data_IF_859075404374
#
_entry.id   IF_859075404374
#
_cell.length_a   1.000
_cell.length_b   1.000
_cell.length_c   1.000
_cell.angle_alpha   90.00
_cell.angle_beta   90.00
_cell.angle_gamma   90.00
#
_symmetry.space_group_name_H-M   'P 1'
#
loop_
_entity.id
_entity.type
_entity.pdbx_description
1 polymer ?
#
# COMPACT_ATOMS: atom_id res chain seq x y z
N UNK A 1 15.14 14.50 -25.46
CA UNK A 1 15.64 14.34 -24.36
C UNK A 1 14.31 14.30 -23.15
N UNK A 2 14.04 12.72 -22.58
CA UNK A 2 12.58 13.03 -22.10
C UNK A 2 12.95 13.25 -20.28
N UNK A 3 12.42 14.11 -20.15
CA UNK A 3 12.09 14.44 -18.67
C UNK A 3 12.59 13.31 -17.32
N UNK A 4 13.26 12.78 -16.82
CA UNK A 4 13.21 11.88 -15.64
C UNK A 4 12.08 12.69 -14.96
N UNK A 5 11.21 11.44 -14.29
CA UNK A 5 10.16 11.94 -13.44
C UNK A 5 10.83 11.95 -12.05
N UNK A 6 10.42 13.11 -11.22
CA UNK A 6 10.82 13.53 -10.22
C UNK A 6 10.79 12.19 -9.25
N UNK A 7 11.95 12.13 -8.67
CA UNK A 7 11.77 10.86 -7.81
C UNK A 7 10.42 10.57 -6.75
N UNK A 8 9.45 10.70 -7.06
CA UNK A 8 8.60 10.61 -5.70
C UNK A 8 8.88 9.56 -4.90
N UNK A 9 9.95 9.43 -4.01
CA UNK A 9 9.76 8.75 -2.71
C UNK A 9 10.26 7.57 -2.47
N UNK A 10 11.49 7.21 -1.59
CA UNK A 10 11.42 6.07 -0.59
C UNK A 10 12.46 6.67 0.16
N UNK A 11 13.56 7.30 -0.06
CA UNK A 11 13.78 8.27 1.33
C UNK A 11 14.64 9.32 0.38
N UNK A 12 14.04 10.24 1.38
CA UNK A 12 14.17 12.25 0.60
C UNK A 12 15.15 13.02 1.65
N UNK A 13 15.43 14.16 1.24
CA UNK A 13 16.39 15.00 1.86
C UNK A 13 16.01 15.16 3.58
N UNK A 14 14.65 15.08 3.55
CA UNK A 14 13.89 15.46 4.62
C UNK A 14 14.44 14.71 5.63
N UNK A 15 14.33 13.04 5.13
CA UNK A 15 14.23 12.04 6.42
C UNK A 15 16.22 11.87 6.76
N UNK A 16 17.01 11.82 5.28
CA UNK A 16 18.16 12.31 5.62
C UNK A 16 18.57 12.95 6.82
N UNK A 17 18.24 14.27 6.44
CA UNK A 17 18.29 15.50 7.40
C UNK A 17 17.84 14.87 8.99
N UNK A 18 16.49 13.80 9.31
CA UNK A 18 16.37 13.47 9.97
C UNK A 18 17.37 12.44 10.94
N UNK A 19 18.07 11.96 10.20
CA UNK A 19 19.20 10.56 10.49
C UNK A 19 20.40 10.94 11.31
N UNK A 20 20.75 12.61 10.47
CA UNK A 20 21.76 13.20 10.76
C UNK A 20 21.32 14.04 11.93
N UNK A 21 20.40 14.34 12.63
CA UNK A 21 20.10 14.82 13.51
C UNK A 21 19.31 14.41 14.71
N UNK A 22 19.79 12.43 14.67
CA UNK A 22 19.39 12.32 15.54
C UNK A 22 20.47 11.91 16.78
N UNK A 23 20.30 12.34 17.89
CA UNK A 23 21.21 12.50 19.07
C UNK A 23 21.89 11.55 19.44
N UNK A 24 21.12 9.52 19.02
CA UNK A 24 21.66 8.73 19.68
C UNK A 24 21.97 8.06 18.13
N UNK A 25 23.33 8.38 17.41
CA UNK A 25 23.32 8.06 15.99
C UNK A 25 23.88 6.67 16.11
N UNK A 26 24.37 5.88 17.41
CA UNK A 26 24.59 4.47 17.69
C UNK A 26 23.29 3.61 17.04
N UNK A 27 22.33 3.85 17.02
CA UNK A 27 21.41 3.27 16.78
C UNK A 27 20.52 3.12 15.54
N UNK A 28 21.21 4.24 14.76
CA UNK A 28 20.87 3.91 13.44
C UNK A 28 21.58 3.10 12.53
N UNK A 29 20.90 1.95 12.53
CA UNK A 29 21.63 0.80 11.18
C UNK A 29 21.67 1.19 9.60
N UNK A 30 22.40 0.60 9.24
CA UNK A 30 22.90 0.99 7.76
C UNK A 30 21.74 0.61 6.90
N UNK A 31 20.40 -0.07 6.94
CA UNK A 31 18.96 -0.34 6.72
C UNK A 31 18.50 0.81 6.47
N UNK A 32 18.57 1.82 7.47
CA UNK A 32 18.04 2.87 7.49
C UNK A 32 18.25 4.00 6.45
N UNK A 33 19.56 3.82 6.20
CA UNK A 33 20.42 4.68 4.84
C UNK A 33 20.06 4.01 3.51
N UNK A 34 20.09 2.75 3.61
CA UNK A 34 19.80 1.89 1.95
C UNK A 34 18.42 2.56 1.32
N UNK A 35 18.71 3.13 0.13
CA UNK A 35 18.11 3.72 -1.05
C UNK A 35 17.67 2.51 -2.21
N UNK A 36 16.77 2.23 -1.73
CA UNK A 36 16.05 0.92 -3.09
C UNK A 36 15.10 1.57 -4.23
N UNK A 37 14.98 2.13 -4.88
CA UNK A 37 13.91 2.84 -5.32
C UNK A 37 13.22 1.76 -6.33
N UNK A 38 12.18 1.29 -6.35
CA UNK A 38 11.12 0.57 -6.82
C UNK A 38 11.46 1.35 -8.75
N UNK A 39 12.09 0.67 -10.05
CA UNK A 39 11.30 1.43 -11.16
C UNK A 39 9.93 0.94 -11.58
N UNK A 40 9.61 1.77 -12.32
CA UNK A 40 9.83 3.30 -12.85
C UNK A 40 9.35 4.02 -11.98
N UNK A 41 9.19 4.08 -10.71
CA UNK A 41 8.67 4.94 -9.50
C UNK A 41 7.22 4.85 -9.60
N UNK A 42 6.30 5.45 -8.18
CA UNK A 42 5.60 5.59 -8.50
C UNK A 42 4.55 6.64 -9.44
N UNK A 43 3.67 5.54 -9.92
CA UNK A 43 2.90 5.87 -11.08
C UNK A 43 1.71 7.10 -10.56
N UNK A 44 1.44 8.17 -10.85
CA UNK A 44 0.41 8.30 -11.18
C UNK A 44 -1.17 8.37 -11.43
N UNK A 45 -2.09 7.44 -10.40
CA UNK A 45 -3.14 6.94 -10.68
C UNK A 45 -4.23 8.26 -10.65
N UNK A 46 -5.04 8.21 -12.06
CA UNK A 46 -5.92 8.71 -12.23
C UNK A 46 -7.58 9.34 -11.21
N UNK A 47 -7.78 10.28 -10.42
CA UNK A 47 -8.26 10.71 -9.52
C UNK A 47 -9.58 9.45 -9.37
N UNK A 48 -10.31 10.07 -11.05
CA UNK A 48 -11.50 9.21 -11.23
C UNK A 48 -11.59 7.73 -10.93
N UNK A 49 -10.69 7.18 -10.87
CA UNK A 49 -10.51 5.44 -10.39
C UNK A 49 -10.68 5.01 -8.80
N UNK A 50 -11.00 6.11 -8.12
CA UNK A 50 -11.55 5.89 -6.51
C UNK A 50 -12.91 6.88 -6.41
N UNK A 51 -13.04 7.42 -6.93
CA UNK A 51 -14.52 8.32 -7.02
C UNK A 51 -15.93 8.30 -8.51
N UNK A 52 -15.00 7.55 -9.16
CA UNK A 52 -16.16 7.06 -10.82
C UNK A 52 -16.60 5.47 -10.58
N UNK A 53 -18.14 5.57 -10.37
CA UNK A 53 -19.00 4.59 -10.16
C UNK A 53 -18.95 3.60 -11.44
N UNK A 54 -18.47 4.07 -12.10
CA UNK A 54 -18.20 3.36 -13.35
C UNK A 54 -16.90 1.89 -13.57
N UNK A 55 -15.90 2.48 -12.10
CA UNK A 55 -14.78 1.76 -11.82
C UNK A 55 -14.95 0.68 -11.20
N UNK A 56 -15.67 1.09 -9.59
CA UNK A 56 -16.51 0.32 -8.81
C UNK A 56 -17.56 -0.95 -9.59
N UNK A 57 -18.55 -0.41 -10.42
CA UNK A 57 -19.20 -1.75 -11.21
C UNK A 57 -17.77 -2.55 -11.93
N UNK A 58 -16.85 -2.08 -12.60
CA UNK A 58 -15.68 -2.77 -13.69
C UNK A 58 -15.17 -3.93 -12.13
N UNK A 59 -15.05 -3.50 -11.15
CA UNK A 59 -14.32 -4.13 -9.59
C UNK A 59 -14.88 -5.06 -9.61
N UNK A 60 -16.07 -4.93 -9.46
CA UNK A 60 -17.33 -6.13 -8.70
C UNK A 60 -17.38 -7.14 -10.18
N UNK A 61 -17.62 -6.80 -11.58
CA UNK A 61 -17.29 -8.12 -11.87
C UNK A 61 -16.07 -8.76 -12.77
N UNK A 62 -14.94 -7.75 -12.40
CA UNK A 62 -13.37 -8.12 -12.73
C UNK A 62 -12.73 -8.77 -12.09
N UNK A 63 -12.74 -7.86 -10.39
CA UNK A 63 -11.78 -8.12 -9.33
C UNK A 63 -12.23 -8.83 -8.49
N UNK A 64 -13.25 -8.33 -7.30
CA UNK A 64 -14.07 -8.99 -6.36
C UNK A 64 -14.67 -10.36 -6.72
N UNK A 65 -15.16 -10.58 -7.39
CA UNK A 65 -15.52 -12.07 -7.75
C UNK A 65 -14.23 -13.21 -8.36
N UNK A 66 -13.57 -12.99 -8.70
CA UNK A 66 -12.25 -13.45 -9.38
C UNK A 66 -11.31 -13.75 -8.15
N UNK A 67 -11.27 -12.78 -6.89
CA UNK A 67 -9.42 -12.75 -6.31
C UNK A 67 -9.92 -13.48 -4.83
N UNK A 68 -8.86 -14.46 -4.36
CA UNK A 68 -9.07 -14.59 -3.01
C UNK A 68 -9.09 -13.53 -1.94
N UNK A 69 -10.36 -13.27 -0.86
CA UNK A 69 -10.48 -12.34 -0.23
C UNK A 69 -10.22 -13.08 1.34
N UNK A 70 -9.84 -12.64 2.01
CA UNK A 70 -9.96 -12.55 3.22
C UNK A 70 -10.91 -12.50 4.21
N UNK A 71 -12.05 -13.40 4.59
CA UNK A 71 -13.25 -13.03 5.21
C UNK A 71 -13.48 -12.92 6.68
N UNK A 72 -12.93 -14.01 7.47
CA UNK A 72 -12.12 -13.99 8.97
C UNK A 72 -11.04 -14.56 9.22
N UNK A 73 -10.65 -14.56 10.31
CA UNK A 73 -9.23 -15.34 11.16
C UNK A 73 -10.19 -17.07 12.00
N UNK A 74 -9.48 -17.80 12.04
CA UNK A 74 -10.04 -19.01 13.14
C UNK A 74 -10.58 -18.21 14.25
N UNK A 75 -9.74 -17.58 14.86
CA UNK A 75 -9.91 -17.03 15.93
C UNK A 75 -11.26 -16.73 16.17
N UNK A 76 -11.68 -16.18 15.42
CA UNK A 76 -12.80 -15.37 15.48
C UNK A 76 -14.25 -16.19 15.37
N UNK A 77 -13.62 -17.71 15.54
CA UNK A 77 -14.86 -18.97 15.26
C UNK A 77 -14.37 -20.07 15.85
N UNK A 78 -14.45 -19.45 17.15
CA UNK A 78 -13.87 -20.03 18.52
C UNK A 78 -14.74 -21.86 19.20
N UNK A 79 -16.12 -20.88 18.57
CA UNK A 79 -16.92 -22.47 19.00
C UNK A 79 -17.57 -23.37 17.65
N UNK A 80 -18.30 -24.42 18.37
CA UNK A 80 -19.03 -25.06 16.85
C UNK A 80 -20.72 -24.17 17.18
N UNK A 81 -20.72 -23.73 15.70
CA UNK A 81 -22.11 -22.79 15.49
C UNK A 81 -21.86 -21.36 15.26
N UNK A 82 -20.79 -21.07 16.00
CA UNK A 82 -20.32 -18.98 15.25
C UNK A 82 -20.39 -19.15 13.55
N UNK A 83 -20.66 -17.93 13.21
CA UNK A 83 -20.81 -17.31 12.02
C UNK A 83 -20.56 -15.88 11.98
N UNK A 84 -19.92 -15.70 10.70
CA UNK A 84 -19.48 -14.06 10.45
C UNK A 84 -20.15 -13.80 9.06
N UNK A 85 -21.07 -12.74 9.04
CA UNK A 85 -21.48 -12.79 7.67
C UNK A 85 -20.55 -11.64 6.84
N UNK A 86 -20.40 -11.78 5.67
CA UNK A 86 -19.40 -11.23 4.81
C UNK A 86 -19.68 -10.86 3.45
N UNK A 87 -19.84 -9.18 3.04
CA UNK A 87 -20.74 -8.84 2.18
C UNK A 87 -20.00 -8.68 1.23
N UNK A 88 -19.73 -8.44 0.09
CA UNK A 88 -18.79 -8.48 -0.85
C UNK A 88 -19.14 -7.42 -2.30
N UNK A 89 -18.46 -6.20 -2.49
CA UNK A 89 -19.04 -5.14 -3.40
C UNK A 89 -20.08 -5.24 -3.77
N UNK A 90 -21.04 -5.14 -2.45
CA UNK A 90 -21.84 -4.19 -2.05
C UNK A 90 -22.58 -2.69 -2.98
#
# INVERSE_FOLDING_TARGET
MAAQPENVRTMDEAFEQLLEADTRAENVSDALRRHNPMPPGPTLVPVARYIDHRYHELEKDKLWRRVWQMACHEDDLPNVGDVVPYDIAD
#
